data_IF_237680078099
#
_entry.id   IF_237680078099
#
_cell.length_a   1.000
_cell.length_b   1.000
_cell.length_c   1.000
_cell.angle_alpha   90.00
_cell.angle_beta   90.00
_cell.angle_gamma   90.00
#
_symmetry.space_group_name_H-M   'P 1'
#
loop_
_entity.id
_entity.type
_entity.pdbx_description
1 polymer ?
#
# COMPACT_ATOMS: atom_id res chain seq x y z
N UNK A 1 5.06 -2.06 3.84
CA UNK A 1 5.16 -2.53 2.41
C UNK A 1 5.66 -1.77 1.44
N UNK A 2 4.31 -0.69 1.18
CA UNK A 2 4.06 0.03 0.05
C UNK A 2 5.77 0.78 0.21
N UNK A 3 5.55 1.80 1.28
CA UNK A 3 6.97 2.53 0.93
C UNK A 3 8.14 1.92 0.83
N UNK A 4 8.90 0.85 1.23
CA UNK A 4 10.00 -0.02 0.83
C UNK A 4 9.80 -0.33 -0.97
N UNK A 5 8.59 -0.29 -1.15
CA UNK A 5 8.42 -1.16 -2.55
C UNK A 5 8.31 -0.07 -3.39
N UNK A 6 8.16 1.04 -3.02
CA UNK A 6 8.17 2.86 -3.85
C UNK A 6 9.81 2.40 -3.76
N UNK A 7 10.97 2.73 -3.38
CA UNK A 7 11.97 2.88 -2.80
C UNK A 7 12.87 1.61 -3.92
N UNK A 8 12.25 0.42 -3.83
CA UNK A 8 12.49 -0.96 -5.07
C UNK A 8 12.44 -0.07 -6.48
N UNK A 9 11.43 0.51 -6.41
CA UNK A 9 10.87 0.71 -8.22
C UNK A 9 11.63 2.21 -8.26
N UNK A 10 12.32 3.19 -7.13
CA UNK A 10 13.16 3.94 -8.06
C UNK A 10 14.05 3.73 -7.63
N UNK A 11 14.71 2.59 -6.77
CA UNK A 11 16.59 2.35 -6.63
C UNK A 11 17.32 2.15 -8.15
N UNK A 12 18.50 2.45 -8.13
CA UNK A 12 19.80 2.74 -9.67
C UNK A 12 20.25 1.07 -9.93
N UNK A 13 19.73 0.37 -8.84
CA UNK A 13 21.22 -1.24 -9.11
C UNK A 13 20.07 -1.76 -9.62
N UNK A 14 21.50 -2.60 -10.39
CA UNK A 14 21.82 -3.75 -11.63
C UNK A 14 21.38 -4.92 -11.84
N UNK A 15 20.91 -5.83 -12.49
CA UNK A 15 20.98 -6.78 -12.08
C UNK A 15 19.98 -7.96 -11.93
N UNK A 16 18.62 -6.89 -10.93
CA UNK A 16 17.52 -8.08 -10.50
C UNK A 16 16.99 -7.91 -11.86
N UNK A 17 15.65 -8.82 -11.82
CA UNK A 17 15.28 -9.37 -13.05
C UNK A 17 13.89 -8.08 -13.08
N UNK A 18 14.18 -7.33 -14.18
CA UNK A 18 13.28 -6.26 -14.53
C UNK A 18 12.43 -6.91 -14.32
N UNK A 19 10.98 -7.50 -13.80
CA UNK A 19 9.64 -7.91 -14.52
C UNK A 19 8.91 -6.46 -14.95
N UNK A 20 9.21 -6.64 -15.94
CA UNK A 20 8.32 -5.77 -16.56
C UNK A 20 6.66 -6.69 -16.75
N UNK A 21 6.44 -7.14 -15.15
CA UNK A 21 4.95 -8.18 -15.06
C UNK A 21 3.87 -7.27 -15.08
N UNK A 22 3.32 -7.67 -15.89
CA UNK A 22 1.84 -6.84 -16.48
C UNK A 22 0.76 -6.87 -14.53
N UNK A 23 -0.02 -5.66 -14.75
CA UNK A 23 -1.31 -5.78 -13.90
C UNK A 23 -1.62 -7.64 -13.67
N UNK A 24 -2.47 -7.55 -13.22
CA UNK A 24 -3.52 -8.94 -13.11
C UNK A 24 -4.90 -7.87 -13.29
N UNK A 25 -5.86 -8.59 -13.71
CA UNK A 25 -7.19 -8.15 -14.02
C UNK A 25 -7.82 -7.13 -13.12
N UNK A 26 -7.82 -7.63 -11.70
CA UNK A 26 -7.84 -6.92 -10.54
C UNK A 26 -6.63 -5.76 -10.19
N UNK A 27 -5.78 -6.08 -10.84
CA UNK A 27 -4.93 -4.95 -10.70
C UNK A 27 -5.14 -4.03 -11.73
N UNK A 28 -5.72 -3.83 -12.88
CA UNK A 28 -6.23 -2.86 -13.97
C UNK A 28 -7.52 -2.56 -13.30
N UNK A 29 -8.68 -3.43 -12.96
CA UNK A 29 -9.85 -2.80 -12.26
C UNK A 29 -9.28 -2.11 -10.88
N UNK A 30 -8.70 -2.37 -10.17
CA UNK A 30 -8.44 -1.19 -8.65
C UNK A 30 -7.90 -0.18 -8.95
N UNK A 31 -7.19 0.00 -9.86
CA UNK A 31 -6.34 1.41 -10.42
C UNK A 31 -7.23 1.92 -11.32
N UNK A 32 -8.43 1.83 -12.28
CA UNK A 32 -9.02 2.24 -12.86
C UNK A 32 -10.11 2.84 -12.05
N UNK A 33 -10.93 1.93 -10.96
CA UNK A 33 -11.59 2.59 -10.03
C UNK A 33 -11.60 3.81 -9.23
N UNK A 34 -9.93 3.81 -8.85
CA UNK A 34 -9.33 4.45 -7.98
C UNK A 34 -9.68 4.01 -6.43
N UNK A 35 -9.88 3.01 -6.23
CA UNK A 35 -10.27 2.40 -4.52
C UNK A 35 -10.23 0.52 -5.01
N UNK A 36 -10.30 0.45 -3.62
CA UNK A 36 -10.49 -1.16 -3.17
C UNK A 36 -11.84 -1.44 -3.37
N UNK A 37 -12.55 -2.14 -3.27
CA UNK A 37 -13.74 -2.59 -3.21
C UNK A 37 -14.02 -2.66 -2.28
N UNK A 38 -15.27 -1.45 -1.55
CA UNK A 38 -15.57 -1.53 -0.15
C UNK A 38 -16.29 -3.21 0.75
N UNK A 39 -15.79 -4.19 -0.03
CA UNK A 39 -16.56 -5.34 0.77
C UNK A 39 -15.34 -5.72 1.62
N UNK A 40 -15.80 -6.52 2.64
CA UNK A 40 -14.76 -6.94 3.85
C UNK A 40 -13.59 -7.79 3.21
N UNK A 41 -12.55 -7.86 3.15
CA UNK A 41 -11.38 -8.32 2.48
C UNK A 41 -11.00 -9.61 3.93
N UNK A 42 -10.92 -10.78 3.70
CA UNK A 42 -10.56 -12.43 4.17
C UNK A 42 -9.41 -12.27 3.80
N UNK A 43 -8.13 -12.38 4.60
CA UNK A 43 -6.88 -13.06 4.75
C UNK A 43 -6.34 -13.92 5.43
N UNK A 44 -5.46 -14.78 5.65
CA UNK A 44 -5.20 -15.65 6.71
C UNK A 44 -4.37 -14.86 7.94
N UNK A 45 -4.80 -15.56 9.01
CA UNK A 45 -4.60 -15.36 10.55
C UNK A 45 -3.29 -15.66 10.78
N UNK A 46 -1.91 -14.97 9.93
CA UNK A 46 -0.99 -14.97 10.50
C UNK A 46 -0.46 -13.60 10.71
N UNK A 47 0.88 -13.93 11.38
CA UNK A 47 1.69 -12.49 12.26
C UNK A 47 2.19 -11.78 10.64
N UNK A 48 1.97 -11.67 9.74
CA UNK A 48 2.17 -11.35 8.52
C UNK A 48 0.63 -10.13 8.57
N UNK A 49 0.18 -10.86 8.00
CA UNK A 49 -1.46 -10.28 7.85
C UNK A 49 -2.59 -9.64 9.25
N UNK A 50 -2.22 -9.98 10.35
CA UNK A 50 -2.44 -9.86 11.53
C UNK A 50 -1.21 -9.45 12.66
N UNK A 51 -0.64 -8.59 12.85
CA UNK A 51 0.41 -8.32 13.52
C UNK A 51 -0.15 -7.81 14.69
N UNK A 52 0.78 -8.48 15.82
CA UNK A 52 0.54 -7.81 17.22
C UNK A 52 0.56 -6.94 17.37
N UNK A 53 -0.73 -6.57 18.19
CA UNK A 53 -1.29 -4.64 18.41
C UNK A 53 0.65 -4.38 19.56
N UNK A 54 0.34 -3.49 19.20
CA UNK A 54 1.97 -3.17 20.19
C UNK A 54 1.69 -2.60 21.37
N UNK A 55 2.73 -2.41 22.27
CA UNK A 55 2.15 -2.75 23.95
C UNK A 55 1.47 -0.75 23.96
N UNK A 56 1.81 0.01 23.14
CA UNK A 56 1.30 1.20 23.78
C UNK A 56 0.89 1.86 22.12
N UNK A 57 -0.25 2.75 22.57
CA UNK A 57 -0.78 3.19 21.34
C UNK A 57 0.04 4.71 20.97
N UNK A 58 1.04 5.00 21.61
CA UNK A 58 1.52 6.37 21.14
C UNK A 58 2.50 5.67 20.20
N UNK A 59 2.96 4.95 20.22
CA UNK A 59 4.09 3.96 19.15
C UNK A 59 3.50 4.50 17.83
N UNK A 60 2.00 3.53 17.73
CA UNK A 60 1.19 3.62 16.44
C UNK A 60 1.26 5.38 16.17
N UNK A 61 0.95 5.97 16.58
CA UNK A 61 0.81 7.50 16.47
C UNK A 61 2.11 8.21 15.62
N UNK A 62 3.09 7.67 16.49
CA UNK A 62 4.54 7.94 15.93
C UNK A 62 5.24 7.50 14.84
N UNK A 63 4.89 6.21 14.61
CA UNK A 63 4.70 5.75 13.16
C UNK A 63 4.09 6.08 11.98
N UNK A 64 2.46 6.75 12.01
CA UNK A 64 1.69 6.95 11.42
C UNK A 64 2.68 8.81 11.12
N UNK A 65 2.70 8.98 11.77
CA UNK A 65 3.40 10.81 11.68
C UNK A 65 4.69 10.50 10.75
N UNK A 66 5.70 9.62 10.90
CA UNK A 66 6.99 9.16 10.51
C UNK A 66 6.55 8.74 8.70
N UNK A 67 5.82 8.02 8.58
CA UNK A 67 5.07 7.18 7.61
C UNK A 67 4.31 8.69 6.95
N UNK A 68 3.72 9.22 7.46
CA UNK A 68 3.22 10.93 6.36
C UNK A 68 4.48 12.17 6.23
N UNK A 69 5.51 11.83 6.82
CA UNK A 69 6.84 12.39 6.23
C UNK A 69 7.67 11.74 5.37
N UNK A 70 7.50 10.57 5.63
CA UNK A 70 8.21 9.66 4.01
C UNK A 70 7.56 9.89 2.96
N UNK A 71 5.98 9.59 3.22
CA UNK A 71 5.30 10.07 1.98
C UNK A 71 5.17 11.47 1.14
N UNK A 72 5.23 12.33 2.04
CA UNK A 72 5.77 13.98 1.49
C UNK A 72 6.85 14.24 0.47
N UNK A 73 7.99 13.12 1.37
CA UNK A 73 9.24 13.31 0.89
C UNK A 73 9.52 12.72 -0.72
N UNK A 74 8.83 11.67 -0.47
CA UNK A 74 8.26 10.89 -1.93
C UNK A 74 7.95 11.51 -3.27
N UNK A 75 6.87 11.97 -2.60
CA UNK A 75 5.88 12.85 -3.99
C UNK A 75 6.76 13.30 -4.93
N UNK A 76 7.90 14.41 -4.26
CA UNK A 76 8.37 14.80 -5.59
C UNK A 76 9.34 14.03 -6.59
N UNK A 77 10.02 13.27 -5.83
CA UNK A 77 10.82 12.12 -6.54
C UNK A 77 10.44 11.12 -7.47
N UNK A 78 8.81 10.99 -7.41
CA UNK A 78 7.88 10.42 -8.35
C UNK A 78 8.22 10.98 -9.41
N UNK A 79 7.47 12.52 -9.71
CA UNK A 79 7.88 13.24 -10.97
C UNK A 79 9.21 13.55 -11.40
N UNK A 80 10.28 13.72 -10.76
CA UNK A 80 11.81 13.74 -11.31
C UNK A 80 12.21 12.22 -11.82
N UNK A 81 12.04 11.20 -11.16
CA UNK A 81 12.47 9.88 -11.88
C UNK A 81 11.50 9.23 -12.25
N UNK A 82 11.13 9.09 -13.29
CA UNK A 82 10.01 8.06 -13.96
C UNK A 82 10.47 6.65 -14.29
N UNK A 83 9.61 5.96 -13.35
CA UNK A 83 11.15 4.55 -13.29
C UNK A 83 9.96 3.78 -14.27
N UNK A 84 10.14 3.01 -15.15
CA UNK A 84 9.59 1.90 -15.56
C UNK A 84 9.51 0.72 -14.66
N UNK A 85 10.43 0.14 -13.48
CA UNK A 85 10.26 -1.20 -12.96
C UNK A 85 8.85 -1.14 -12.03
N UNK A 86 8.79 -2.32 -12.22
CA UNK A 86 7.62 -2.71 -11.45
C UNK A 86 8.17 -3.50 -10.11
N UNK A 87 7.58 -3.67 -9.05
CA UNK A 87 7.61 -4.73 -7.81
C UNK A 87 6.31 -5.37 -7.90
N UNK A 88 5.91 -6.31 -7.38
CA UNK A 88 5.40 -7.56 -7.81
C UNK A 88 4.17 -7.52 -6.53
N UNK A 89 3.33 -6.94 -6.32
CA UNK A 89 2.29 -7.30 -5.52
C UNK A 89 1.00 -8.43 -5.68
N UNK A 90 0.75 -9.27 -4.15
CA UNK A 90 0.26 -10.35 -4.14
C UNK A 90 -0.88 -10.39 -5.41
N UNK A 91 -1.94 -9.52 -5.29
CA UNK A 91 -3.11 -9.63 -5.90
C UNK A 91 -2.85 -8.74 -7.13
N UNK A 92 -2.07 -7.83 -7.33
CA UNK A 92 -2.72 -7.17 -8.43
C UNK A 92 -1.38 -7.33 -9.35
N UNK A 93 -0.12 -7.80 -8.92
CA UNK A 93 0.36 -8.27 -10.62
C UNK A 93 1.38 -6.68 -10.56
N UNK A 94 2.69 -6.33 -11.36
CA UNK A 94 3.34 -5.89 -11.55
C UNK A 94 2.98 -4.32 -11.06
N UNK A 95 3.81 -3.88 -9.99
CA UNK A 95 3.15 -2.13 -9.69
C UNK A 95 4.51 -1.42 -9.66
N UNK A 96 4.30 0.02 -10.52
CA UNK A 96 5.48 0.82 -10.85
C UNK A 96 5.14 1.64 -9.26
N UNK A 97 6.27 2.88 -9.17
CA UNK A 97 6.47 3.59 -7.85
C UNK A 97 4.95 4.70 -7.45
N UNK A 98 4.54 5.23 -8.98
CA UNK A 98 3.45 5.84 -9.06
C UNK A 98 1.88 5.13 -8.36
N UNK A 99 1.95 3.46 -8.65
CA UNK A 99 0.83 2.96 -8.59
C UNK A 99 1.37 2.39 -6.95
N UNK A 100 2.43 2.11 -6.82
CA UNK A 100 2.70 1.55 -5.08
C UNK A 100 2.06 3.15 -3.85
N UNK A 101 2.20 4.01 -4.66
CA UNK A 101 2.30 5.42 -3.92
C UNK A 101 0.53 5.58 -3.78
N UNK A 102 -0.18 5.62 -4.85
CA UNK A 102 -1.59 5.51 -4.71
C UNK A 102 -2.00 4.78 -4.70
N UNK A 103 -1.69 3.50 -4.48
CA UNK A 103 -1.79 2.34 -3.10
C UNK A 103 -2.07 2.49 -1.65
N UNK A 104 -1.70 3.39 -1.33
CA UNK A 104 -1.52 3.93 -0.20
C UNK A 104 -2.68 4.67 0.43
N UNK A 105 -2.90 5.84 -0.17
CA UNK A 105 -4.61 6.63 0.35
C UNK A 105 -5.87 5.65 -0.23
N UNK A 106 -5.63 4.50 -1.25
CA UNK A 106 -6.51 3.60 -1.13
C UNK A 106 -6.89 2.83 -0.51
N UNK A 107 -5.30 2.16 0.36
CA UNK A 107 -5.77 1.57 1.44
C UNK A 107 -6.60 2.38 3.05
N UNK A 108 -5.73 3.57 2.80
CA UNK A 108 -6.22 3.93 3.95
C UNK A 108 -7.68 4.13 3.85
N UNK A 109 -8.50 4.70 2.78
CA UNK A 109 -9.80 4.86 2.61
C UNK A 109 -10.81 3.63 3.02
N UNK A 110 -10.26 2.66 2.45
CA UNK A 110 -10.41 0.93 3.03
C UNK A 110 -10.71 0.89 4.51
N UNK A 111 -9.48 1.07 4.92
CA UNK A 111 -9.38 0.94 6.51
C UNK A 111 -10.34 1.97 7.13
N UNK A 112 -10.67 3.32 7.11
CA UNK A 112 -11.63 3.70 7.00
C UNK A 112 -13.03 2.85 7.34
N UNK A 113 -13.53 2.89 6.30
CA UNK A 113 -15.02 1.80 5.93
C UNK A 113 -14.70 0.92 6.96
N UNK A 114 -13.53 0.09 7.17
CA UNK A 114 -13.38 -0.90 7.92
C UNK A 114 -13.49 -0.60 9.40
N UNK A 115 -12.97 0.51 9.43
CA UNK A 115 -13.05 0.93 11.00
C UNK A 115 -14.41 1.17 11.40
N UNK A 116 -15.75 2.11 10.63
CA UNK A 116 -16.66 2.17 11.03
C UNK A 116 -17.79 1.63 10.97
N UNK A 117 -17.58 -0.05 10.45
CA UNK A 117 -18.36 -0.70 10.52
C UNK A 117 -18.15 -1.72 11.50
N UNK A 118 -16.86 -1.38 12.37
CA UNK A 118 -16.16 -2.22 13.97
C UNK A 118 -16.95 -1.07 14.63
N UNK A 119 -17.03 0.49 14.45
CA UNK A 119 -17.95 1.25 15.52
C UNK A 119 -19.16 1.36 15.40
N UNK A 120 -19.75 1.12 14.08
CA UNK A 120 -21.55 0.89 14.33
C UNK A 120 -22.02 -0.74 15.06
N UNK A 121 -20.89 -1.36 14.76
CA UNK A 121 -21.45 -3.33 15.57
C UNK A 121 -21.18 -3.04 17.57
N UNK A 122 -20.23 -2.47 17.64
CA UNK A 122 -19.91 -1.86 18.98
C UNK A 122 -21.01 -1.36 19.70
N UNK A 123 -21.53 -0.01 19.16
CA UNK A 123 -22.65 0.49 19.36
C UNK A 123 -24.27 -0.35 19.80
N UNK A 124 -23.91 -1.45 18.99
CA UNK A 124 -25.21 -2.14 19.26
C UNK A 124 -25.23 -3.32 20.71
#
# INVERSE_FOLDING_TARGET
MQLGNIEQCLSEADDSPVHSMGKTDAGIAVFAEGSFPPDPVRVPPSPQYTPAQPHDKMLLIEELHEMIRQIRDIEPLLKQRPSRRTVAHPRFGGLNAEEWFLLIDMHYRHHLLQLDRLKAFLVM
#
